data_IF_322516865034
#
_entry.id   IF_322516865034
#
_cell.length_a   1.000
_cell.length_b   1.000
_cell.length_c   1.000
_cell.angle_alpha   90.00
_cell.angle_beta   90.00
_cell.angle_gamma   90.00
#
_symmetry.space_group_name_H-M   'P 1'
#
loop_
_entity.id
_entity.type
_entity.pdbx_description
1 polymer ?
#
# COMPACT_ATOMS: atom_id res chain seq x y z
N UNK A 1 2.44 13.88 9.13
CA UNK A 1 2.52 13.33 7.68
C UNK A 1 1.05 13.52 7.14
N UNK A 2 0.92 13.90 5.83
CA UNK A 2 -0.41 13.44 5.33
C UNK A 2 -0.56 13.11 4.14
N UNK A 3 -1.30 12.32 3.90
CA UNK A 3 -2.15 11.28 2.95
C UNK A 3 -3.28 11.83 2.02
N UNK A 4 -2.72 11.69 0.81
CA UNK A 4 -3.37 11.82 -0.77
C UNK A 4 -3.47 11.23 -1.82
N UNK A 5 -4.79 11.43 -1.98
CA UNK A 5 -5.07 10.53 -3.03
C UNK A 5 -4.03 11.48 -4.54
N UNK A 6 -3.66 10.27 -5.26
CA UNK A 6 -2.89 10.77 -6.68
C UNK A 6 -3.56 11.59 -7.25
N UNK A 7 -5.13 11.59 -7.17
CA UNK A 7 -5.80 12.25 -8.39
C UNK A 7 -5.76 14.26 -7.82
N UNK A 8 -5.27 14.19 -6.62
CA UNK A 8 -5.46 15.52 -6.49
C UNK A 8 -4.11 16.45 -6.27
N UNK A 9 -3.46 15.67 -6.91
CA UNK A 9 -2.04 16.08 -6.95
C UNK A 9 -1.63 16.82 -8.60
N UNK A 10 -0.47 17.62 -8.43
CA UNK A 10 -0.63 18.50 -9.99
C UNK A 10 -0.06 17.30 -10.88
N UNK A 11 0.32 17.25 -12.04
CA UNK A 11 0.93 17.11 -13.48
C UNK A 11 2.22 16.25 -13.16
N UNK A 12 2.97 17.46 -12.11
CA UNK A 12 4.23 16.97 -12.00
C UNK A 12 4.60 16.36 -10.69
N UNK A 13 3.43 16.30 -9.68
CA UNK A 13 3.33 15.50 -8.80
C UNK A 13 3.45 13.76 -8.89
N UNK A 14 2.00 13.61 -9.70
CA UNK A 14 1.29 12.51 -10.35
C UNK A 14 2.67 12.08 -10.97
N UNK A 15 3.23 12.43 -11.64
CA UNK A 15 4.63 11.94 -12.29
C UNK A 15 5.75 11.55 -11.20
N UNK A 16 5.75 12.62 -10.78
CA UNK A 16 6.79 12.10 -9.40
C UNK A 16 6.60 10.35 -8.75
N UNK A 17 4.93 11.04 -8.14
CA UNK A 17 3.94 9.85 -7.50
C UNK A 17 4.93 8.62 -8.50
N UNK A 18 4.40 8.28 -9.18
CA UNK A 18 4.33 7.20 -10.43
C UNK A 18 5.79 6.91 -10.89
N UNK A 19 6.94 7.88 -10.72
CA UNK A 19 7.95 7.32 -10.77
C UNK A 19 8.86 6.57 -9.48
N UNK A 20 8.42 7.36 -8.46
CA UNK A 20 9.11 6.93 -6.82
C UNK A 20 8.47 5.75 -6.82
N UNK A 21 7.08 5.45 -6.98
CA UNK A 21 6.47 3.64 -6.51
C UNK A 21 7.59 2.94 -8.17
N UNK A 22 7.85 3.17 -9.47
CA UNK A 22 8.39 2.04 -10.25
C UNK A 22 9.88 2.00 -9.86
N UNK A 23 10.82 3.21 -8.90
CA UNK A 23 11.79 3.05 -8.35
C UNK A 23 11.71 1.79 -6.95
N UNK A 24 10.97 1.96 -6.37
CA UNK A 24 10.57 1.51 -4.92
C UNK A 24 10.42 0.06 -4.89
N UNK A 25 9.04 -0.17 -5.61
CA UNK A 25 8.29 -1.57 -5.82
C UNK A 25 9.14 -2.37 -7.29
N UNK A 26 10.04 -1.71 -8.01
CA UNK A 26 10.45 -2.61 -8.96
C UNK A 26 9.55 -3.07 -9.76
N UNK A 27 8.36 -2.57 -10.12
CA UNK A 27 6.83 -2.51 -10.56
C UNK A 27 6.69 -1.46 -11.60
N UNK A 28 5.72 -1.30 -12.88
CA UNK A 28 5.32 -0.16 -13.73
C UNK A 28 4.24 0.28 -12.85
N UNK A 29 3.99 0.94 -12.75
CA UNK A 29 2.66 2.02 -12.06
C UNK A 29 1.05 1.51 -13.20
N UNK A 30 1.18 1.35 -14.29
CA UNK A 30 0.66 1.06 -15.56
C UNK A 30 0.36 0.09 -15.44
N UNK A 31 0.85 -1.47 -14.98
CA UNK A 31 0.69 -3.14 -14.31
C UNK A 31 -1.15 -2.86 -13.55
N UNK A 32 -1.02 -1.38 -12.48
CA UNK A 32 -2.27 -1.59 -11.47
C UNK A 32 -3.21 -0.90 -12.43
N UNK A 33 -4.13 -1.37 -13.42
CA UNK A 33 -4.69 -0.99 -14.18
C UNK A 33 -6.27 -0.84 -13.36
N UNK A 34 -7.06 0.37 -13.21
CA UNK A 34 -8.05 0.81 -12.21
C UNK A 34 -7.86 0.35 -10.69
N UNK A 35 -6.59 0.30 -10.50
CA UNK A 35 -6.38 0.82 -8.86
C UNK A 35 -6.23 2.38 -8.43
N UNK A 36 -6.10 2.98 -7.21
CA UNK A 36 -6.03 4.06 -6.42
C UNK A 36 -4.36 3.93 -6.24
N UNK A 37 -3.85 5.22 -5.81
CA UNK A 37 -2.29 5.32 -5.37
C UNK A 37 -3.01 6.66 -4.07
N UNK A 38 -2.79 6.35 -2.83
CA UNK A 38 -2.41 6.89 -1.72
C UNK A 38 -1.34 7.25 -1.82
N UNK A 39 -0.97 8.72 -1.57
CA UNK A 39 0.88 9.49 -1.64
C UNK A 39 0.89 9.44 -0.29
N UNK A 40 2.07 9.45 0.55
CA UNK A 40 2.36 10.24 2.06
C UNK A 40 3.26 11.21 1.52
N UNK A 41 3.03 12.34 2.18
CA UNK A 41 3.17 13.59 1.82
C UNK A 41 4.14 13.99 3.22
N UNK A 42 5.41 14.24 3.57
CA UNK A 42 5.75 14.77 4.73
C UNK A 42 6.89 16.15 4.21
N UNK A 43 6.15 17.58 4.30
CA UNK A 43 7.28 18.45 4.26
C UNK A 43 7.08 19.10 2.80
N UNK A 44 6.18 18.40 1.80
CA UNK A 44 6.43 18.56 0.39
C UNK A 44 7.09 17.89 -0.31
N UNK A 45 7.67 16.56 0.55
CA UNK A 45 8.24 15.34 -0.47
C UNK A 45 6.99 14.49 0.02
N UNK A 46 7.29 13.37 -1.18
CA UNK A 46 6.67 12.15 -1.42
C UNK A 46 7.26 10.77 -0.43
N UNK A 47 6.90 10.88 0.61
CA UNK A 47 7.79 9.78 1.50
C UNK A 47 7.14 8.08 1.47
N UNK A 48 5.94 7.98 0.59
CA UNK A 48 5.18 6.15 0.62
C UNK A 48 4.61 7.00 -0.53
N UNK A 49 4.15 5.55 -1.09
CA UNK A 49 2.92 5.35 -1.68
C UNK A 49 1.85 3.96 -1.92
N UNK A 50 0.95 3.85 -1.61
CA UNK A 50 0.28 2.67 -1.36
C UNK A 50 -1.03 2.74 -2.75
N UNK A 51 -0.79 1.65 -3.04
CA UNK A 51 -2.40 1.34 -3.95
C UNK A 51 -3.19 0.19 -3.42
N UNK A 52 -4.43 0.86 -3.99
CA UNK A 52 -5.62 -0.47 -3.42
C UNK A 52 -6.04 -1.02 -5.01
N UNK A 53 -6.55 -2.04 -5.21
CA UNK A 53 -7.13 -2.45 -6.21
C UNK A 53 -7.77 -3.55 -5.91
N UNK A 54 -8.73 -4.01 -6.61
CA UNK A 54 -9.91 -5.56 -6.87
C UNK A 54 -9.00 -6.38 -7.47
N UNK A 55 -8.79 -7.46 -7.03
CA UNK A 55 -7.76 -8.78 -6.97
C UNK A 55 -8.36 -9.86 -6.69
N UNK A 56 -8.05 -11.60 -7.08
CA UNK A 56 -8.09 -12.45 -6.56
C UNK A 56 -7.14 -12.86 -6.61
N UNK A 57 -6.51 -13.85 -5.78
CA UNK A 57 -5.13 -14.20 -5.36
C UNK A 57 -5.05 -15.76 -4.49
N UNK A 58 -5.04 -16.69 -5.09
CA UNK A 58 -5.22 -17.88 -3.69
C UNK A 58 -6.38 -18.45 -3.54
N UNK A 59 -7.52 -17.93 -3.97
CA UNK A 59 -9.14 -18.35 -3.72
C UNK A 59 -9.15 -16.67 -2.71
N UNK A 60 -8.22 -15.92 -2.71
CA UNK A 60 -8.52 -14.51 -1.86
C UNK A 60 -9.16 -13.55 -2.89
N UNK A 61 -10.33 -12.90 -2.52
CA UNK A 61 -11.47 -12.01 -3.54
C UNK A 61 -11.35 -10.75 -2.46
N UNK A 62 -11.04 -9.93 -3.39
CA UNK A 62 -11.25 -8.76 -2.61
C UNK A 62 -10.21 -7.46 -2.81
N UNK A 63 -10.23 -6.13 -1.93
CA UNK A 63 -9.50 -5.24 -2.01
C UNK A 63 -8.13 -5.27 -1.80
N UNK A 64 -7.47 -5.51 -2.59
CA UNK A 64 -5.69 -5.66 -1.82
C UNK A 64 -5.04 -4.26 -1.94
N UNK A 65 -3.58 -4.31 -0.96
CA UNK A 65 -2.99 -3.11 -0.99
C UNK A 65 -1.72 -3.39 -0.99
N UNK A 66 -0.77 -2.95 -1.65
CA UNK A 66 0.59 -2.81 -2.03
C UNK A 66 1.07 -1.41 -1.59
N UNK A 67 2.38 -1.11 -1.35
CA UNK A 67 2.99 0.02 -1.22
C UNK A 67 4.49 -0.06 -0.61
N UNK A 68 5.02 1.18 -0.66
CA UNK A 68 6.06 1.29 -0.21
C UNK A 68 6.19 2.44 0.82
N UNK A 69 7.54 2.85 1.95
CA UNK A 69 7.32 3.81 2.34
C UNK A 69 9.26 4.13 2.59
N UNK A 70 9.38 5.33 2.49
CA UNK A 70 11.02 6.10 2.75
C UNK A 70 11.63 5.35 4.14
N UNK A 71 12.78 4.79 3.99
CA UNK A 71 13.46 4.20 5.10
C UNK A 71 13.95 5.52 5.75
N UNK A 72 14.28 6.54 4.62
CA UNK A 72 15.38 7.82 5.73
C UNK A 72 14.14 8.70 6.65
N UNK A 73 13.03 8.24 6.22
CA UNK A 73 12.63 9.07 7.82
C UNK A 73 11.27 8.26 8.45
N UNK A 74 11.30 8.46 9.19
CA UNK A 74 10.57 7.45 9.98
C UNK A 74 8.60 7.65 9.64
N UNK A 75 8.34 6.88 8.73
CA UNK A 75 6.86 6.76 8.26
C UNK A 75 5.73 5.89 9.15
N UNK A 76 5.21 6.52 9.19
CA UNK A 76 4.28 5.34 10.34
C UNK A 76 3.33 4.26 9.55
N UNK A 77 3.80 4.04 8.63
CA UNK A 77 3.62 2.91 8.23
C UNK A 77 1.88 2.23 8.46
N UNK A 78 2.04 1.72 9.69
CA UNK A 78 1.05 1.00 10.36
C UNK A 78 -0.35 1.67 10.85
N UNK A 79 -0.40 3.17 10.82
CA UNK A 79 -1.18 3.71 11.22
C UNK A 79 -1.90 4.81 9.68
N UNK A 80 -0.86 4.73 8.65
CA UNK A 80 -1.42 5.25 7.22
C UNK A 80 -1.97 3.84 6.11
N UNK A 81 -1.80 2.38 6.92
CA UNK A 81 -2.55 1.72 6.36
C UNK A 81 -3.72 1.50 6.99
N UNK A 82 -3.96 1.77 8.37
CA UNK A 82 -5.11 1.76 9.09
C UNK A 82 -5.91 2.89 8.61
N UNK A 83 -5.59 4.09 8.12
CA UNK A 83 -6.16 4.79 7.55
C UNK A 83 -6.84 5.02 6.45
N UNK A 84 -5.55 4.27 5.46
CA UNK A 84 -6.84 3.38 4.28
C UNK A 84 -7.65 3.07 4.27
N UNK A 85 -7.34 2.16 4.96
CA UNK A 85 -8.43 0.81 5.43
C UNK A 85 -9.73 1.53 6.22
N UNK A 86 -9.52 2.41 6.77
CA UNK A 86 -11.25 2.97 7.65
C UNK A 86 -11.54 3.82 6.22
N UNK A 87 -10.77 4.30 5.10
CA UNK A 87 -11.59 5.30 4.13
C UNK A 87 -11.97 4.36 3.35
N UNK A 88 -11.40 2.74 2.49
CA UNK A 88 -11.80 1.71 1.39
C UNK A 88 -12.48 1.01 2.55
N UNK A 89 -12.12 0.32 3.47
CA UNK A 89 -12.73 -0.56 4.02
C UNK A 89 -11.76 -2.18 4.09
N UNK A 90 -12.12 -3.18 4.42
CA UNK A 90 -11.33 -4.28 4.50
C UNK A 90 -9.98 -4.44 3.61
N UNK A 91 -8.75 -4.82 3.76
CA UNK A 91 -7.44 -4.37 3.07
C UNK A 91 -6.91 -5.96 3.16
N UNK A 92 -6.46 -6.78 2.34
CA UNK A 92 -6.14 -7.77 1.72
C UNK A 92 -4.43 -7.53 1.46
N UNK A 93 -3.48 -7.76 2.29
CA UNK A 93 -1.68 -8.03 1.82
C UNK A 93 -1.14 -9.24 1.43
N UNK A 94 -0.94 -9.34 0.69
CA UNK A 94 -0.09 -10.50 0.53
C UNK A 94 1.40 -10.08 0.43
N UNK A 95 2.30 -10.92 1.40
CA UNK A 95 4.10 -10.93 1.38
C UNK A 95 4.74 -11.90 1.26
N UNK A 96 5.95 -11.91 0.88
CA UNK A 96 7.29 -12.99 1.58
C UNK A 96 7.99 -12.36 2.09
N UNK A 97 8.18 -11.09 2.61
CA UNK A 97 8.96 -10.80 3.09
C UNK A 97 8.63 -9.99 5.02
N UNK A 98 9.87 -10.30 5.42
CA UNK A 98 9.94 -10.44 6.75
C UNK A 98 9.06 -9.55 7.48
N UNK A 99 9.93 -8.05 7.29
CA UNK A 99 9.78 -7.09 7.46
C UNK A 99 7.71 -6.60 7.66
N UNK A 100 7.31 -6.74 6.46
CA UNK A 100 6.31 -6.62 6.13
C UNK A 100 4.87 -7.51 6.86
N UNK A 101 5.68 -9.11 7.21
CA UNK A 101 4.92 -9.97 7.83
C UNK A 101 5.08 -9.44 9.40
N UNK A 102 5.94 -8.93 10.11
CA UNK A 102 5.72 -8.49 11.37
C UNK A 102 4.71 -7.12 11.43
N UNK A 103 4.80 -6.63 10.60
CA UNK A 103 3.88 -4.95 9.99
C UNK A 103 2.34 -6.06 10.55
N UNK A 104 1.92 -6.10 9.40
CA UNK A 104 0.89 -6.74 9.14
C UNK A 104 0.43 -8.03 10.40
N UNK A 105 1.54 -8.28 11.16
CA UNK A 105 0.72 -9.26 12.60
C UNK A 105 0.35 -7.95 13.45
N UNK A 106 0.80 -6.94 13.55
CA UNK A 106 0.41 -6.30 14.51
C UNK A 106 -0.73 -5.26 14.14
N UNK A 107 -0.84 -5.38 13.37
CA UNK A 107 -2.67 -4.34 12.55
C UNK A 107 -3.19 -5.54 12.06
N UNK A 108 -3.15 -6.46 11.58
CA UNK A 108 -3.67 -7.37 10.85
C UNK A 108 -4.01 -9.07 11.67
N UNK A 109 -4.22 -9.58 10.80
CA UNK A 109 -4.98 -10.89 10.69
C UNK A 109 -4.49 -12.09 10.03
N UNK A 110 -3.61 -13.04 9.91
CA UNK A 110 -3.33 -13.57 8.96
C UNK A 110 -4.37 -14.85 8.36
N UNK A 111 -4.54 -15.05 7.71
CA UNK A 111 -5.98 -15.79 6.52
C UNK A 111 -5.77 -16.48 5.74
N UNK A 112 -4.15 -16.87 5.67
CA UNK A 112 -3.40 -18.12 4.52
C UNK A 112 -1.99 -18.00 3.98
N UNK A 113 -1.62 -18.61 4.14
CA UNK A 113 -0.01 -19.47 4.03
C UNK A 113 -0.21 -20.42 3.01
N UNK A 114 0.41 -19.97 1.44
CA UNK A 114 0.91 -20.73 0.02
C UNK A 114 2.49 -20.58 0.58
N UNK A 115 2.86 -21.94 -0.29
CA UNK A 115 4.38 -21.71 -0.75
C UNK A 115 5.43 -20.31 -1.34
N UNK A 116 4.59 -19.71 -1.50
CA UNK A 116 5.07 -18.00 -2.05
C UNK A 116 4.75 -16.70 -0.89
N UNK A 117 3.59 -16.67 -0.65
CA UNK A 117 2.95 -15.42 0.10
C UNK A 117 2.15 -15.87 1.61
N UNK A 118 2.58 -15.08 1.94
CA UNK A 118 1.15 -14.96 3.71
C UNK A 118 0.55 -13.98 3.47
N UNK A 119 -0.73 -14.33 3.53
CA UNK A 119 -1.45 -13.29 3.50
C UNK A 119 -2.81 -12.68 4.47
N UNK A 120 -2.71 -11.57 4.57
CA UNK A 120 -3.54 -11.40 5.99
C UNK A 120 -4.16 -9.87 5.67
N UNK A 121 -5.25 -9.82 6.12
CA UNK A 121 -6.50 -8.80 6.19
C UNK A 121 -6.37 -7.79 7.46
N UNK A 122 -6.65 -6.41 6.99
CA UNK A 122 -6.33 -5.37 7.87
C UNK A 122 -7.82 -5.01 8.12
N UNK A 123 -8.60 -4.67 8.88
CA UNK A 123 -10.08 -4.85 9.11
C UNK A 123 -9.94 -2.65 8.49
N UNK A 124 -11.48 -2.29 8.00
CA UNK A 124 -11.53 -1.24 8.10
C UNK A 124 -12.51 -0.58 9.14
N UNK A 125 -12.96 -1.15 10.32
CA UNK A 125 -13.63 -0.95 11.32
C UNK A 125 -13.25 -1.48 12.37
#
# INVERSE_FOLDING_TARGET
MKIFSIFSLTDNGKRLAKELWEENMHELWDDYNNSDMFVVNDKGDIVGGFSVYSDESDGISGIFCSGWAGRHRKVPTADIIKQIALNVGDLYFKTDQRTAKILLEKIGKKVKTTDRFVYYIVRGK
#
